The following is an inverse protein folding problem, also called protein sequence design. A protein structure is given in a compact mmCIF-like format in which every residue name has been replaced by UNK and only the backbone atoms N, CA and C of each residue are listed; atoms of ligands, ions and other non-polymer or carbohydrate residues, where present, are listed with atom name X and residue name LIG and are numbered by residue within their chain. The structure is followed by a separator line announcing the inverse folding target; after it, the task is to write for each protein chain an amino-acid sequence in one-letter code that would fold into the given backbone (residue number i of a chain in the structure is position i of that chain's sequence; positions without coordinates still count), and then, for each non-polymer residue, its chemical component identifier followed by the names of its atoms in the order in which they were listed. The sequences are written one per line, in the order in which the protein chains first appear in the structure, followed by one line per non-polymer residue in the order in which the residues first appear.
data_IF_133657157428
#
_entry.id   IF_133657157428
#
_cell.length_a   1.000
_cell.length_b   1.000
_cell.length_c   1.000
_cell.angle_alpha   90.00
_cell.angle_beta   90.00
_cell.angle_gamma   90.00
#
_symmetry.space_group_name_H-M   'P 1'
#
loop_
_entity.id
_entity.type
_entity.pdbx_description
1 polymer ?
#
# COMPACT_ATOMS: atom_id res chain seq x y z
N UNK A 1 17.03 -17.21 -20.67
CA UNK A 1 16.82 -17.22 -19.33
C UNK A 1 17.52 -18.17 -18.43
N UNK A 2 18.06 -18.32 -17.84
CA UNK A 2 19.21 -18.56 -17.19
C UNK A 2 18.13 -19.19 -15.85
N UNK A 3 18.00 -20.66 -15.15
CA UNK A 3 17.32 -20.70 -14.39
C UNK A 3 18.22 -21.27 -12.94
N UNK A 4 17.49 -19.62 -12.15
CA UNK A 4 18.43 -20.37 -10.83
C UNK A 4 18.28 -21.72 -10.44
N UNK A 5 19.31 -21.83 -9.44
CA UNK A 5 19.01 -23.37 -9.31
C UNK A 5 18.34 -23.35 -7.46
N UNK A 6 17.33 -24.00 -7.21
CA UNK A 6 16.50 -23.60 -6.09
C UNK A 6 17.95 -23.85 -4.88
N UNK A 7 18.92 -24.83 -4.99
CA UNK A 7 19.81 -25.01 -4.16
C UNK A 7 20.31 -23.98 -3.93
N UNK A 8 20.95 -23.81 -4.89
CA UNK A 8 21.90 -21.93 -4.64
C UNK A 8 21.39 -21.08 -4.00
N UNK A 9 19.97 -21.11 -4.26
CA UNK A 9 18.84 -19.37 -3.48
C UNK A 9 18.73 -20.43 -2.13
N UNK A 10 18.63 -21.08 -1.53
CA UNK A 10 18.18 -21.54 -0.52
C UNK A 10 19.48 -22.03 0.56
N UNK A 11 20.54 -21.90 -0.10
CA UNK A 11 22.39 -21.55 0.34
C UNK A 11 22.44 -20.36 0.98
N UNK A 12 21.99 -19.62 -0.13
CA UNK A 12 22.20 -17.43 0.12
C UNK A 12 21.54 -17.30 0.78
N UNK A 13 20.03 -17.96 0.76
CA UNK A 13 19.39 -17.31 2.20
C UNK A 13 19.71 -17.64 3.60
N UNK A 14 19.86 -19.37 3.83
CA UNK A 14 20.66 -19.70 5.03
C UNK A 14 22.40 -18.48 5.34
N UNK A 15 23.01 -18.01 4.67
CA UNK A 15 24.34 -17.25 4.53
C UNK A 15 23.59 -15.85 5.44
N UNK A 16 22.57 -15.11 4.83
CA UNK A 16 21.93 -13.85 5.24
C UNK A 16 21.00 -14.09 6.54
N UNK A 17 20.65 -15.30 6.96
CA UNK A 17 19.80 -15.48 8.19
C UNK A 17 21.13 -15.67 8.92
N UNK A 18 21.98 -16.72 8.83
CA UNK A 18 23.29 -16.93 9.71
C UNK A 18 24.19 -15.68 9.77
N UNK A 19 24.24 -14.36 9.05
CA UNK A 19 24.77 -13.45 9.49
C UNK A 19 23.89 -12.17 9.53
N UNK A 20 22.81 -12.70 9.75
CA UNK A 20 21.70 -11.60 10.35
C UNK A 20 22.13 -10.48 11.60
N UNK A 21 22.32 -9.31 11.63
CA UNK A 21 22.87 -8.67 12.18
C UNK A 21 24.91 -8.25 12.44
N UNK A 22 25.63 -8.97 11.87
CA UNK A 22 26.83 -8.18 11.79
C UNK A 22 26.95 -7.84 10.76
N UNK A 23 27.71 -6.39 11.26
CA UNK A 23 27.46 -5.49 10.31
C UNK A 23 29.02 -6.30 8.87
N UNK A 24 28.50 -5.61 7.73
CA UNK A 24 29.30 -6.51 6.60
C UNK A 24 30.85 -5.88 6.84
N UNK A 25 31.77 -6.49 7.23
CA UNK A 25 33.23 -5.55 6.48
C UNK A 25 33.41 -5.98 5.49
N UNK A 26 33.03 -4.45 4.44
CA UNK A 26 33.79 -4.82 3.39
C UNK A 26 34.99 -4.31 3.05
N UNK A 27 36.26 -5.21 2.79
CA UNK A 27 37.55 -4.93 2.70
C UNK A 27 37.19 -3.72 1.66
N UNK A 28 38.04 -2.90 1.98
CA UNK A 28 38.65 -1.75 1.62
C UNK A 28 39.08 -1.89 0.17
N UNK A 29 38.38 -1.85 -0.89
CA UNK A 29 38.80 -1.88 -1.93
C UNK A 29 39.72 -1.06 -2.65
N UNK A 30 41.34 -1.73 -2.69
CA UNK A 30 42.11 -1.07 -2.73
C UNK A 30 42.53 -0.27 -4.53
N UNK A 31 40.91 -0.61 -5.13
CA UNK A 31 40.63 0.52 -5.79
C UNK A 31 39.43 1.37 -5.30
N UNK A 32 40.23 2.02 -4.74
CA UNK A 32 40.09 3.74 -3.90
C UNK A 32 40.20 4.65 -5.47
N UNK A 33 38.98 4.78 -6.09
CA UNK A 33 38.76 6.17 -6.67
C UNK A 33 38.81 7.10 -5.12
N UNK A 34 40.19 7.57 -5.45
CA UNK A 34 39.77 8.64 -4.28
C UNK A 34 39.07 9.87 -4.91
N UNK A 35 37.42 9.62 -4.58
CA UNK A 35 36.49 10.61 -4.21
C UNK A 35 37.56 11.61 -3.76
N UNK A 36 38.37 12.85 -4.14
CA UNK A 36 38.66 14.12 -3.86
C UNK A 36 37.06 14.36 -2.84
N UNK A 37 36.65 13.97 -1.38
CA UNK A 37 35.81 14.62 -1.36
C UNK A 37 36.47 15.73 -0.57
N UNK A 38 36.04 16.69 -1.75
CA UNK A 38 36.53 18.45 -1.42
C UNK A 38 35.90 18.68 -0.16
N UNK A 39 36.56 19.42 1.09
CA UNK A 39 36.16 19.26 2.12
C UNK A 39 34.75 20.34 1.78
N UNK A 40 33.97 19.44 2.05
CA UNK A 40 32.50 20.12 2.22
C UNK A 40 32.24 21.52 2.88
N UNK A 41 31.62 22.52 2.19
CA UNK A 41 32.13 23.78 3.04
C UNK A 41 31.43 23.73 4.03
N UNK A 42 32.10 23.89 5.33
CA UNK A 42 31.52 23.18 6.98
C UNK A 42 30.52 24.78 7.11
N UNK A 43 29.04 24.27 6.28
CA UNK A 43 27.87 25.00 6.76
C UNK A 43 27.46 24.77 7.67
N UNK A 44 28.13 24.26 8.99
CA UNK A 44 27.57 24.79 10.99
C UNK A 44 28.10 26.00 10.61
N UNK A 45 27.06 27.27 10.81
CA UNK A 45 26.95 28.59 10.93
C UNK A 45 27.76 28.84 12.32
N UNK A 46 28.54 29.27 12.20
CA UNK A 46 28.84 30.44 12.97
C UNK A 46 29.35 31.39 12.84
N UNK A 47 28.79 32.05 11.57
CA UNK A 47 28.65 33.63 10.90
C UNK A 47 27.88 34.34 11.61
N UNK A 48 28.22 35.35 12.36
CA UNK A 48 27.02 36.32 12.59
C UNK A 48 26.54 37.31 11.52
N UNK A 49 27.50 37.06 10.67
CA UNK A 49 26.90 37.76 8.78
C UNK A 49 26.38 36.76 8.04
N UNK A 50 26.55 35.34 8.37
CA UNK A 50 26.09 33.93 6.90
C UNK A 50 24.47 34.21 7.37
N UNK A 51 23.91 34.58 8.46
CA UNK A 51 22.39 34.83 8.51
C UNK A 51 21.77 35.43 7.43
N UNK A 52 22.12 36.10 6.64
CA UNK A 52 21.76 36.81 5.71
C UNK A 52 21.91 36.47 4.10
N UNK A 53 22.46 35.61 3.74
CA UNK A 53 22.99 34.81 2.64
C UNK A 53 21.62 34.20 1.83
N UNK A 54 20.98 33.44 3.04
CA UNK A 54 19.73 32.33 2.57
C UNK A 54 18.52 33.35 3.29
N UNK A 55 18.00 34.38 2.75
CA UNK A 55 16.80 34.78 3.15
C UNK A 55 15.23 33.68 3.57
N UNK A 56 15.14 33.31 4.38
CA UNK A 56 14.40 32.40 4.81
C UNK A 56 12.45 32.96 4.14
N UNK A 57 12.16 34.19 3.79
CA UNK A 57 11.33 34.93 3.55
C UNK A 57 11.36 34.38 1.91
N UNK A 58 12.53 34.05 1.05
CA UNK A 58 12.34 33.62 -0.22
C UNK A 58 12.56 32.46 -0.56
N UNK A 59 12.58 31.35 0.82
CA UNK A 59 11.96 30.20 0.56
C UNK A 59 10.58 30.02 0.00
N UNK A 60 9.60 30.74 0.93
CA UNK A 60 8.17 30.69 0.91
C UNK A 60 7.73 31.71 -0.69
N UNK A 61 8.58 32.08 -1.19
CA UNK A 61 8.49 32.39 -2.33
C UNK A 61 8.25 31.49 -3.42
N UNK A 62 8.76 30.95 -3.68
CA UNK A 62 8.47 29.08 -3.95
C UNK A 62 7.32 28.77 -3.84
N UNK A 63 6.93 28.88 -5.48
CA UNK A 63 4.90 28.02 -5.28
C UNK A 63 5.45 26.80 -4.44
N UNK A 64 4.64 26.72 -3.24
CA UNK A 64 4.63 25.17 -2.26
C UNK A 64 3.83 24.79 -3.16
N UNK A 65 3.62 23.37 -3.60
CA UNK A 65 2.81 22.56 -4.47
C UNK A 65 1.71 22.34 -2.87
N UNK A 66 0.48 22.87 -3.34
CA UNK A 66 -0.89 22.77 -2.86
C UNK A 66 -1.81 21.73 -3.57
N UNK A 67 -1.63 20.50 -3.12
CA UNK A 67 -2.42 19.63 -3.88
C UNK A 67 -4.11 20.02 -4.02
N UNK A 68 -4.77 19.94 -4.82
CA UNK A 68 -5.98 20.04 -5.27
C UNK A 68 -6.69 19.02 -3.84
N UNK A 69 -7.91 19.78 -3.83
CA UNK A 69 -8.50 19.22 -2.76
C UNK A 69 -9.37 17.84 -3.75
N UNK A 70 -8.99 17.00 -2.96
CA UNK A 70 -9.59 15.41 -3.75
C UNK A 70 -10.89 15.22 -4.02
N UNK A 71 -11.50 14.99 -5.27
CA UNK A 71 -12.73 14.30 -5.89
C UNK A 71 -13.62 13.83 -4.43
N UNK A 72 -14.55 14.04 -4.02
CA UNK A 72 -15.78 13.10 -3.17
C UNK A 72 -15.84 11.92 -3.89
N UNK A 73 -15.86 10.88 -2.98
CA UNK A 73 -15.73 9.74 -2.93
C UNK A 73 -17.18 8.93 -3.37
N UNK A 74 -16.96 8.21 -4.97
CA UNK A 74 -18.32 7.68 -5.36
C UNK A 74 -18.83 6.95 -4.80
N UNK A 75 -20.11 7.17 -4.84
CA UNK A 75 -20.88 6.14 -3.68
C UNK A 75 -21.42 5.31 -4.40
N UNK A 76 -21.65 3.48 -3.92
CA UNK A 76 -21.09 2.47 -4.62
C UNK A 76 -23.02 2.48 -5.03
N UNK A 77 -23.54 2.05 -6.41
CA UNK A 77 -24.57 2.41 -6.81
C UNK A 77 -25.64 1.11 -6.26
N UNK A 78 -26.80 1.29 -5.88
CA UNK A 78 -27.64 0.94 -4.94
C UNK A 78 -27.81 -0.94 -5.60
N UNK A 79 -27.74 -1.65 -6.79
CA UNK A 79 -27.53 -3.11 -6.89
C UNK A 79 -26.02 -3.26 -6.57
N UNK A 80 -25.18 -2.76 -6.23
CA UNK A 80 -23.71 -3.07 -5.79
C UNK A 80 -23.91 -2.80 -4.25
N UNK A 81 -24.64 -2.24 -3.82
CA UNK A 81 -25.09 -2.16 -2.66
C UNK A 81 -26.03 -3.70 -2.01
N UNK A 82 -27.46 -3.53 -3.31
CA UNK A 82 -28.17 -4.78 -2.16
C UNK A 82 -27.18 -5.87 -2.43
N UNK A 83 -25.89 -6.22 -3.48
CA UNK A 83 -25.52 -7.46 -3.46
C UNK A 83 -24.40 -7.71 -2.34
N UNK A 84 -24.31 -6.59 -1.60
CA UNK A 84 -22.90 -6.59 -0.40
C UNK A 84 -23.89 -7.09 0.53
N UNK A 85 -25.19 -6.27 0.59
CA UNK A 85 -26.17 -6.75 1.59
C UNK A 85 -26.98 -8.21 1.47
N UNK A 86 -26.70 -9.05 0.54
CA UNK A 86 -26.81 -10.71 0.35
C UNK A 86 -25.71 -11.00 1.06
N UNK A 87 -24.32 -10.29 0.46
CA UNK A 87 -23.10 -11.11 1.05
C UNK A 87 -22.73 -11.33 2.37
N UNK A 88 -23.39 -10.12 2.97
CA UNK A 88 -22.77 -10.34 4.74
C UNK A 88 -24.50 -10.03 5.07
N UNK A 89 -25.19 -9.49 4.80
CA UNK A 89 -26.67 -9.72 5.36
C UNK A 89 -27.11 -11.05 5.61
N UNK A 90 -26.91 -12.39 4.72
CA UNK A 90 -26.84 -13.49 4.68
C UNK A 90 -26.68 -14.30 6.14
N UNK A 91 -24.99 -14.27 6.05
CA UNK A 91 -24.85 -15.25 7.55
C UNK A 91 -24.76 -14.49 8.71
N UNK A 92 -24.96 -13.08 8.31
CA UNK A 92 -25.48 -12.19 9.65
C UNK A 92 -26.80 -12.60 9.86
N UNK A 93 -27.59 -12.44 9.50
CA UNK A 93 -29.14 -13.00 9.65
C UNK A 93 -29.18 -14.61 10.24
N UNK A 94 -28.73 -15.41 9.46
CA UNK A 94 -28.04 -16.87 10.05
C UNK A 94 -27.61 -16.72 11.46
N UNK A 95 -26.31 -16.03 11.86
CA UNK A 95 -25.41 -15.96 12.92
C UNK A 95 -26.98 -15.50 13.78
N UNK A 96 -27.69 -14.24 13.81
CA UNK A 96 -28.76 -13.80 14.32
C UNK A 96 -29.48 -15.30 15.06
N UNK A 97 -29.76 -15.67 13.88
CA UNK A 97 -30.92 -16.79 14.43
C UNK A 97 -30.17 -18.06 15.10
N UNK A 98 -29.12 -18.46 14.52
CA UNK A 98 -28.45 -19.44 15.68
C UNK A 98 -27.79 -18.81 16.99
N UNK A 99 -27.47 -17.44 17.02
CA UNK A 99 -27.26 -17.14 18.75
C UNK A 99 -28.54 -16.93 19.67
N UNK A 100 -29.71 -16.65 18.97
CA UNK A 100 -31.02 -16.29 20.08
C UNK A 100 -31.52 -17.93 19.92
N UNK A 101 -31.39 -18.84 18.83
CA UNK A 101 -31.54 -20.02 19.22
C UNK A 101 -32.92 -19.68 18.58
N UNK A 102 -33.31 -19.22 17.85
CA UNK A 102 -34.41 -18.93 16.75
C UNK A 102 -35.02 -20.41 16.19
N UNK A 103 -36.23 -21.03 15.95
CA UNK A 103 -36.33 -21.86 14.62
C UNK A 103 -36.63 -21.00 13.45
N UNK A 104 -35.38 -21.44 12.55
CA UNK A 104 -35.49 -20.53 11.14
C UNK A 104 -37.25 -21.25 10.33
N UNK A 105 -37.53 -20.61 9.27
CA UNK A 105 -38.71 -20.92 8.52
C UNK A 105 -37.47 -21.66 7.25
N UNK A 106 -38.01 -22.90 6.75
CA UNK A 106 -37.17 -23.24 5.53
C UNK A 106 -37.01 -22.37 4.53
N UNK A 107 -38.14 -21.36 3.76
CA UNK A 107 -38.01 -20.71 2.87
C UNK A 107 -37.17 -19.51 2.86
N UNK A 108 -37.20 -19.03 4.78
CA UNK A 108 -35.75 -18.39 4.38
C UNK A 108 -34.39 -18.69 4.48
N UNK A 109 -33.97 -19.98 4.92
CA UNK A 109 -32.74 -20.47 4.48
C UNK A 109 -32.63 -20.37 3.26
N UNK A 110 -33.32 -20.73 2.57
CA UNK A 110 -34.04 -20.75 0.71
C UNK A 110 -33.39 -19.03 -0.21
N UNK A 111 -34.00 -17.77 0.61
CA UNK A 111 -33.65 -17.01 0.27
C UNK A 111 -32.33 -16.11 1.13
N UNK A 112 -31.99 -16.72 2.33
CA UNK A 112 -30.27 -16.31 2.48
C UNK A 112 -29.49 -17.01 1.92
N UNK A 113 -29.83 -18.65 1.40
CA UNK A 113 -28.41 -18.92 0.51
C UNK A 113 -28.82 -18.41 -0.83
N UNK A 114 -30.03 -18.05 -1.65
CA UNK A 114 -29.61 -17.35 -2.99
C UNK A 114 -29.45 -15.69 -2.71
N UNK A 115 -30.29 -15.18 -1.89
CA UNK A 115 -29.44 -13.56 -1.81
C UNK A 115 -27.84 -13.41 -1.59
N UNK A 116 -27.13 -14.70 -0.86
CA UNK A 116 -26.08 -14.69 -0.88
C UNK A 116 -25.09 -14.74 -1.78
N UNK A 117 -25.38 -15.89 -2.89
CA UNK A 117 -25.21 -16.29 -4.04
C UNK A 117 -25.40 -15.31 -5.33
N UNK A 118 -26.82 -14.82 -4.78
CA UNK A 118 -27.12 -14.12 -6.13
C UNK A 118 -25.85 -12.60 -6.13
N UNK A 119 -25.67 -12.13 -5.21
CA UNK A 119 -25.34 -11.00 -4.41
C UNK A 119 -23.42 -11.30 -4.76
N UNK A 120 -22.64 -12.46 -4.46
CA UNK A 120 -21.71 -13.36 -4.46
C UNK A 120 -21.61 -12.81 -6.06
N UNK A 121 -22.02 -13.34 -6.74
CA UNK A 121 -22.47 -13.35 -8.54
C UNK A 121 -22.40 -12.14 -9.51
N UNK A 122 -23.12 -11.38 -8.71
CA UNK A 122 -23.56 -10.11 -9.16
C UNK A 122 -22.26 -9.28 -8.89
N UNK A 123 -21.71 -8.94 -7.86
CA UNK A 123 -20.05 -8.64 -7.04
C UNK A 123 -18.69 -8.88 -8.38
N UNK A 124 -18.72 -10.09 -8.67
CA UNK A 124 -17.59 -11.09 -9.34
C UNK A 124 -17.99 -10.68 -10.61
N UNK A 125 -19.43 -10.25 -11.40
CA UNK A 125 -19.68 -9.96 -12.53
C UNK A 125 -19.39 -8.51 -13.13
N UNK A 126 -19.93 -8.12 -12.00
CA UNK A 126 -19.35 -6.50 -12.22
C UNK A 126 -18.02 -5.95 -12.32
N UNK A 127 -17.04 -6.53 -11.42
CA UNK A 127 -15.78 -6.20 -11.09
C UNK A 127 -14.99 -5.80 -12.31
N UNK A 128 -14.22 -4.86 -12.53
CA UNK A 128 -13.26 -4.07 -13.52
C UNK A 128 -12.29 -5.33 -14.01
N UNK A 129 -12.50 -5.53 -14.96
CA UNK A 129 -11.55 -6.40 -15.22
C UNK A 129 -10.16 -6.17 -16.00
N UNK A 130 -10.03 -5.05 -16.17
CA UNK A 130 -8.79 -3.90 -16.79
C UNK A 130 -8.18 -3.90 -15.45
N UNK A 131 -6.69 -3.80 -15.13
CA UNK A 131 -5.86 -3.59 -14.21
C UNK A 131 -5.97 -2.15 -14.15
N UNK A 132 -5.59 -1.80 -12.99
CA UNK A 132 -5.56 0.09 -13.32
C UNK A 132 -3.85 -0.15 -13.27
N UNK A 133 -3.94 1.60 -14.09
CA UNK A 133 -2.52 1.71 -14.43
C UNK A 133 -1.41 1.94 -13.27
N UNK A 134 -0.60 0.95 -13.26
CA UNK A 134 0.64 1.01 -12.28
C UNK A 134 1.45 2.22 -11.97
N UNK A 135 1.50 3.66 -12.47
CA UNK A 135 1.66 4.78 -12.45
C UNK A 135 0.90 5.93 -12.05
N UNK A 136 -0.56 5.15 -11.62
CA UNK A 136 -1.81 6.23 -11.39
C UNK A 136 -1.96 5.84 -10.29
N UNK A 137 -1.33 6.45 -9.16
CA UNK A 137 -1.16 6.44 -7.55
C UNK A 137 -1.87 7.80 -7.52
N UNK A 138 -2.25 8.43 -7.92
CA UNK A 138 -2.85 9.50 -7.70
C UNK A 138 -1.53 10.78 -7.36
N UNK A 139 -0.55 10.66 -7.51
CA UNK A 139 0.36 11.50 -7.09
C UNK A 139 0.54 12.24 -8.65
N UNK A 140 0.33 13.39 -8.25
CA UNK A 140 0.65 14.47 -9.62
C UNK A 140 1.80 15.38 -8.69
N UNK A 141 2.89 15.34 -9.70
CA UNK A 141 4.37 16.47 -9.40
C UNK A 141 4.05 17.60 -9.66
#
# INVERSE_FOLDING_TARGET
MKRENPEEQDSAWQKIVENYGERAELDAVDDAVEVAIEPEPDLRDDDPAGSSLFDDDAIDEIDRFVPDSPPPIPMPPPDRFLAWLGVFGSPTVLLVFLVLGIGMPPFLGWILVGGFVLGFCYLVFTLPRTPRDPWDDGAVV
#
